data_IF_371079514693
#
_entry.id   IF_371079514693
#
_cell.length_a   1.000
_cell.length_b   1.000
_cell.length_c   1.000
_cell.angle_alpha   90.00
_cell.angle_beta   90.00
_cell.angle_gamma   90.00
#
_symmetry.space_group_name_H-M   'P 1'
#
loop_
_entity.id
_entity.type
_entity.pdbx_description
1 polymer ?
#
# COMPACT_ATOMS: atom_id res chain seq x y z
N UNK A 1 -17.52 17.09 14.46
CA UNK A 1 -17.25 16.22 15.95
C UNK A 1 -15.57 16.02 15.57
N UNK A 2 -14.52 16.14 16.71
CA UNK A 2 -12.99 15.63 16.38
C UNK A 2 -13.40 14.19 16.43
N UNK A 3 -12.40 14.00 15.49
CA UNK A 3 -11.56 12.60 14.62
C UNK A 3 -11.56 11.97 16.27
N UNK A 4 -12.04 11.15 15.91
CA UNK A 4 -12.74 9.77 17.52
C UNK A 4 -11.08 9.05 17.62
N UNK A 5 -10.48 8.93 18.53
CA UNK A 5 -9.32 7.76 18.85
C UNK A 5 -10.30 6.32 18.04
N UNK A 6 -11.68 5.94 18.27
CA UNK A 6 -11.95 4.58 17.30
C UNK A 6 -11.89 4.81 16.16
N UNK A 7 -12.58 5.95 15.29
CA UNK A 7 -12.58 6.34 14.15
C UNK A 7 -10.79 6.29 13.39
N UNK A 8 -9.73 6.64 14.03
CA UNK A 8 -8.42 6.47 13.78
C UNK A 8 -7.89 5.22 13.96
N UNK A 9 -8.39 4.37 14.91
CA UNK A 9 -8.16 2.90 15.20
C UNK A 9 -8.73 1.95 13.43
N UNK A 10 -10.13 2.41 13.63
CA UNK A 10 -10.97 1.97 12.32
C UNK A 10 -10.48 2.29 11.34
N UNK A 11 -9.84 3.24 10.85
CA UNK A 11 -9.22 3.60 9.65
C UNK A 11 -7.45 3.05 9.37
N UNK A 12 -6.76 2.66 9.91
CA UNK A 12 -5.68 2.24 10.36
C UNK A 12 -5.72 0.67 9.90
N UNK A 13 -7.24 -0.07 10.62
CA UNK A 13 -6.92 -1.09 10.35
C UNK A 13 -6.81 -1.41 8.72
N UNK A 14 -8.29 -0.59 8.28
CA UNK A 14 -8.50 -1.00 7.04
C UNK A 14 -7.46 -0.99 6.29
N UNK A 15 -6.67 0.60 6.42
CA UNK A 15 -5.32 0.87 5.06
C UNK A 15 -4.15 -0.21 5.58
N UNK A 16 -3.90 -0.77 6.88
CA UNK A 16 -3.18 -1.73 6.80
C UNK A 16 -3.43 -3.11 6.12
N UNK A 17 -4.70 -3.59 6.39
CA UNK A 17 -5.41 -4.67 5.79
C UNK A 17 -5.13 -4.17 4.36
N UNK A 18 -5.67 -3.20 3.46
CA UNK A 18 -4.88 -2.98 1.56
C UNK A 18 -3.82 -2.98 1.30
N UNK A 19 -2.57 -2.62 2.38
CA UNK A 19 -1.50 -2.56 1.97
C UNK A 19 -0.77 -3.65 2.24
N UNK A 20 -0.78 -4.59 3.37
CA UNK A 20 -0.83 -5.78 3.40
C UNK A 20 -0.81 -6.92 2.72
N UNK A 21 -1.99 -6.89 1.79
CA UNK A 21 -2.52 -7.25 0.51
C UNK A 21 -1.82 -7.49 -0.76
N UNK A 22 -0.92 -6.47 -1.09
CA UNK A 22 -0.67 -5.94 -1.91
C UNK A 22 0.02 -7.13 -2.55
N UNK A 23 -0.16 -7.74 -3.85
CA UNK A 23 0.50 -9.21 -4.28
C UNK A 23 1.45 -8.81 -4.28
N UNK A 24 2.99 -9.44 -4.64
CA UNK A 24 4.11 -9.77 -4.91
C UNK A 24 4.56 -11.19 -5.57
N UNK A 25 4.89 -11.08 -6.52
CA UNK A 25 5.48 -12.68 -7.30
C UNK A 25 7.16 -12.94 -7.22
N UNK A 26 7.50 -11.78 -7.23
CA UNK A 26 9.42 -11.97 -7.03
C UNK A 26 9.75 -10.94 -5.73
N UNK A 27 11.12 -10.77 -5.97
CA UNK A 27 11.94 -9.94 -5.02
C UNK A 27 12.34 -8.82 -5.25
N UNK A 28 12.57 -8.50 -6.80
CA UNK A 28 12.63 -7.40 -7.19
C UNK A 28 11.90 -6.26 -7.21
N UNK A 29 10.22 -6.72 -7.25
CA UNK A 29 9.32 -6.37 -7.19
C UNK A 29 9.61 -5.08 -5.32
N UNK A 30 9.47 -5.63 -5.12
CA UNK A 30 9.54 -5.07 -3.16
C UNK A 30 9.78 -3.40 -3.17
N UNK A 31 11.43 -3.31 -3.84
CA UNK A 31 11.62 -2.08 -4.24
C UNK A 31 10.89 -1.20 -5.62
N UNK A 32 10.35 -1.81 -6.31
CA UNK A 32 9.98 -1.25 -7.07
C UNK A 32 8.32 -0.74 -6.68
N UNK A 33 7.90 -1.41 -5.78
CA UNK A 33 6.26 -1.48 -4.91
C UNK A 33 6.34 -0.16 -3.91
N UNK A 34 7.63 -0.51 -3.06
CA UNK A 34 8.03 0.78 -1.96
C UNK A 34 8.17 2.07 -2.62
N UNK A 35 8.83 2.05 -4.37
CA UNK A 35 8.95 3.86 -5.52
C UNK A 35 7.94 3.56 -5.40
N UNK A 36 6.44 2.61 -6.00
CA UNK A 36 5.39 3.35 -6.27
C UNK A 36 4.45 4.01 -5.19
N UNK A 37 4.83 3.65 -4.19
CA UNK A 37 3.89 3.73 -2.87
C UNK A 37 4.75 5.70 -2.49
N UNK A 38 6.01 5.29 -2.69
CA UNK A 38 6.41 6.36 -1.90
C UNK A 38 5.84 7.36 -3.07
N UNK A 39 5.76 7.17 -4.58
CA UNK A 39 4.93 8.10 -5.76
C UNK A 39 4.26 8.64 -5.38
N UNK A 40 2.83 7.82 -4.77
CA UNK A 40 1.73 8.06 -4.11
C UNK A 40 1.38 9.30 -2.95
N UNK A 41 2.48 8.69 -1.98
CA UNK A 41 2.43 10.16 -1.07
C UNK A 41 3.76 11.45 -1.38
N UNK A 42 4.43 11.30 -2.36
CA UNK A 42 5.21 12.77 -2.81
C UNK A 42 4.48 13.47 -3.04
N UNK A 43 4.67 14.62 -2.69
CA UNK A 43 4.21 15.81 -3.93
C UNK A 43 4.53 15.90 -4.93
N UNK A 44 3.98 16.27 -6.07
CA UNK A 44 4.70 16.45 -7.23
C UNK A 44 5.91 17.05 -7.47
N UNK A 45 6.79 17.86 -6.78
CA UNK A 45 7.74 18.33 -6.72
C UNK A 45 9.14 17.40 -6.25
N UNK A 46 8.50 16.17 -5.51
CA UNK A 46 10.10 15.03 -5.46
C UNK A 46 9.69 13.87 -6.42
N UNK A 47 9.01 13.72 -7.24
CA UNK A 47 8.76 12.84 -8.59
C UNK A 47 9.27 13.48 -9.53
N UNK A 48 9.80 14.60 -10.18
CA UNK A 48 10.46 15.33 -11.43
C UNK A 48 12.31 14.68 -10.60
N UNK A 49 12.68 14.91 -9.14
CA UNK A 49 14.24 14.04 -9.02
C UNK A 49 14.02 12.48 -9.43
N UNK A 50 13.14 11.49 -9.21
CA UNK A 50 13.63 10.41 -9.28
C UNK A 50 13.05 8.74 -10.71
N UNK A 51 12.41 10.71 -11.45
CA UNK A 51 12.15 9.98 -12.89
C UNK A 51 13.29 9.03 -13.64
N UNK A 52 14.56 9.52 -13.48
CA UNK A 52 15.95 9.24 -14.47
C UNK A 52 16.23 8.05 -14.09
N UNK A 53 16.29 7.32 -13.08
CA UNK A 53 16.72 6.26 -12.72
C UNK A 53 16.46 4.29 -12.83
N UNK A 54 14.69 4.41 -13.32
CA UNK A 54 14.38 2.72 -12.68
C UNK A 54 13.72 2.49 -14.10
N UNK A 55 14.44 1.15 -14.12
CA UNK A 55 14.19 0.26 -15.56
C UNK A 55 12.70 -0.23 -15.86
N UNK A 56 12.09 0.06 -16.62
CA UNK A 56 10.79 -0.63 -16.41
C UNK A 56 10.83 -2.16 -16.63
N UNK A 57 10.37 -2.96 -15.14
CA UNK A 57 10.08 -3.81 -14.70
C UNK A 57 8.63 -3.37 -14.49
N UNK A 58 8.09 -4.35 -15.41
CA UNK A 58 6.48 -4.14 -15.20
C UNK A 58 5.72 -5.16 -14.27
N UNK A 59 5.69 -4.46 -13.40
CA UNK A 59 4.37 -5.07 -11.95
C UNK A 59 3.54 -6.22 -12.56
N UNK A 60 3.05 -7.49 -11.62
CA UNK A 60 1.74 -7.91 -12.40
C UNK A 60 0.81 -7.17 -11.89
N UNK A 61 -0.12 -7.07 -12.75
CA UNK A 61 -1.86 -6.28 -13.17
C UNK A 61 -2.09 -6.80 -11.76
N UNK A 62 -2.62 -7.72 -11.01
CA UNK A 62 -2.91 -7.12 -9.40
C UNK A 62 -2.04 -6.43 -8.91
N UNK A 63 -0.95 -6.18 -8.52
CA UNK A 63 -0.11 -5.24 -7.94
C UNK A 63 -0.29 -3.92 -8.66
N UNK A 64 -0.72 -3.78 -9.87
CA UNK A 64 -0.77 -2.52 -10.31
C UNK A 64 -2.73 -2.21 -9.75
N UNK A 65 -3.43 -2.70 -10.14
CA UNK A 65 -4.65 -2.38 -9.29
C UNK A 65 -4.82 -2.40 -7.94
N UNK A 66 -3.83 -2.73 -6.84
CA UNK A 66 -3.85 -3.02 -5.83
C UNK A 66 -3.42 -1.45 -5.32
N UNK A 67 -2.06 -0.45 -6.02
CA UNK A 67 -1.07 0.07 -5.95
C UNK A 67 -2.50 1.27 -6.47
N UNK A 68 -3.36 1.14 -7.60
CA UNK A 68 -4.46 2.08 -7.81
C UNK A 68 -5.44 2.38 -7.39
N UNK A 69 -5.65 1.11 -6.67
CA UNK A 69 -6.93 1.65 -5.23
C UNK A 69 -6.09 1.89 -4.12
N UNK A 70 -4.86 2.13 -3.87
CA UNK A 70 -4.23 2.82 -2.49
C UNK A 70 -4.61 4.16 -2.96
N UNK A 71 -3.62 5.10 -4.04
CA UNK A 71 -4.11 5.93 -4.89
C UNK A 71 -5.07 6.25 -4.69
N UNK A 72 -6.57 5.68 -5.02
CA UNK A 72 -7.81 6.18 -5.02
C UNK A 72 -7.90 6.68 -3.74
N UNK A 73 -7.83 5.95 -2.78
CA UNK A 73 -8.14 6.09 -1.41
C UNK A 73 -7.37 7.18 -0.81
N UNK A 74 -6.10 7.61 -1.49
CA UNK A 74 -5.69 8.68 -1.14
C UNK A 74 -5.78 10.26 -2.07
N UNK A 75 -6.05 10.11 -2.95
CA UNK A 75 -6.72 11.18 -3.58
C UNK A 75 -8.19 11.51 -3.36
N UNK A 76 -9.01 10.19 -2.95
CA UNK A 76 -10.31 10.95 -3.05
C UNK A 76 -10.85 10.41 -1.35
N UNK A 77 -10.15 11.33 -0.44
CA UNK A 77 -10.67 11.23 0.94
C UNK A 77 -12.50 11.22 1.04
N UNK A 78 -13.02 11.92 0.10
CA UNK A 78 -14.54 12.11 0.03
C UNK A 78 -14.92 10.49 -0.06
N UNK A 79 -15.04 9.98 -0.50
CA UNK A 79 -15.34 8.33 -0.42
C UNK A 79 -15.31 7.40 0.82
N UNK A 80 -13.93 7.87 1.80
CA UNK A 80 -13.77 7.17 2.80
C UNK A 80 -14.32 7.70 4.45
N UNK A 81 -14.82 9.31 3.48
CA UNK A 81 -14.80 10.47 5.53
C UNK A 81 -15.97 10.19 5.20
N UNK A 82 -16.98 10.79 5.77
CA UNK A 82 -18.40 11.55 5.73
C UNK A 82 -17.85 12.73 5.97
N UNK A 83 -16.96 13.71 6.67
CA UNK A 83 -16.98 15.20 6.61
C UNK A 83 -15.58 15.43 6.24
N UNK A 84 -15.73 16.89 5.35
CA UNK A 84 -14.87 17.23 5.02
C UNK A 84 -13.39 17.88 5.90
N UNK A 85 -13.87 18.07 6.96
CA UNK A 85 -13.28 18.56 7.98
C UNK A 85 -11.69 17.36 8.37
N UNK A 86 -12.13 16.03 8.62
CA UNK A 86 -11.34 15.30 8.50
C UNK A 86 -10.73 14.64 7.55
N UNK A 87 -10.96 14.92 6.38
CA UNK A 87 -10.05 14.87 4.84
C UNK A 87 -8.81 14.91 5.27
N UNK A 88 -8.44 15.80 6.26
CA UNK A 88 -6.52 15.65 6.12
C UNK A 88 -5.73 14.87 7.09
N UNK A 89 -6.53 15.22 8.41
CA UNK A 89 -5.87 13.23 9.22
C UNK A 89 -6.05 12.52 8.41
N UNK A 90 -7.58 11.90 7.69
CA UNK A 90 -7.13 10.75 6.79
C UNK A 90 -6.09 10.51 6.05
N UNK A 91 -6.00 12.03 5.38
CA UNK A 91 -4.80 11.64 4.20
C UNK A 91 -3.55 11.49 5.03
N UNK A 92 -3.01 11.98 6.16
CA UNK A 92 -2.39 11.70 7.33
C UNK A 92 -1.92 10.19 7.87
N UNK A 93 -3.38 9.95 8.15
CA UNK A 93 -2.80 8.59 8.66
C UNK A 93 -2.78 7.57 7.26
N UNK A 94 -3.06 7.72 6.31
CA UNK A 94 -2.72 7.67 5.10
C UNK A 94 -1.33 7.32 4.57
N UNK A 95 -0.64 8.38 4.36
CA UNK A 95 0.77 8.75 4.69
C UNK A 95 1.99 8.13 5.24
N UNK A 96 1.17 8.15 6.68
CA UNK A 96 2.21 7.49 7.80
C UNK A 96 2.00 5.63 7.34
N UNK A 97 0.94 5.61 7.21
CA UNK A 97 0.55 3.47 6.95
C UNK A 97 1.79 3.44 5.81
N UNK A 98 1.34 4.33 4.77
CA UNK A 98 2.15 4.14 3.38
C UNK A 98 3.80 4.16 3.43
N UNK A 99 4.33 5.03 4.93
CA UNK A 99 5.62 5.56 4.88
C UNK A 99 6.25 4.13 5.70
N UNK A 100 5.35 3.86 6.28
CA UNK A 100 5.52 2.70 7.80
C UNK A 100 5.64 1.13 6.30
N UNK A 101 4.83 0.71 5.44
CA UNK A 101 4.91 -0.37 4.47
C UNK A 101 6.02 -0.06 3.43
N UNK A 102 6.26 1.33 2.88
CA UNK A 102 7.55 1.37 2.43
C UNK A 102 9.25 1.35 2.76
N UNK A 103 8.80 1.16 4.32
CA UNK A 103 10.14 1.19 4.89
C UNK A 103 10.48 -0.27 5.62
N UNK A 104 9.33 -1.13 5.52
CA UNK A 104 9.22 -2.34 5.84
C UNK A 104 9.64 -3.01 4.64
N UNK A 105 9.38 -3.17 3.56
CA UNK A 105 9.84 -3.43 1.99
C UNK A 105 11.12 -3.33 2.02
N UNK A 106 11.49 -2.16 2.39
CA UNK A 106 13.45 -1.71 2.26
C UNK A 106 13.93 -2.36 3.00
N UNK A 107 13.02 -2.85 3.98
CA UNK A 107 14.25 -3.46 4.96
C UNK A 107 14.06 -4.89 5.69
N UNK A 108 13.28 -5.22 4.68
CA UNK A 108 13.06 -6.66 4.51
C UNK A 108 14.54 -7.51 4.38
N UNK A 109 14.86 -8.08 5.44
CA UNK A 109 15.85 -9.12 5.13
C UNK A 109 15.16 -10.59 3.93
N UNK A 110 16.13 -10.92 3.52
CA UNK A 110 15.56 -12.08 2.29
C UNK A 110 14.83 -13.48 3.05
N UNK A 111 14.75 -14.10 4.42
CA UNK A 111 13.89 -14.35 5.30
C UNK A 111 12.44 -13.52 4.93
N UNK A 112 12.31 -12.86 5.54
CA UNK A 112 10.81 -11.57 5.68
C UNK A 112 10.71 -11.31 4.51
N UNK A 113 11.13 -11.39 3.28
CA UNK A 113 10.96 -11.17 1.64
C UNK A 113 10.28 -12.73 1.48
N UNK A 114 10.61 -13.73 2.01
CA UNK A 114 10.38 -14.39 1.84
C UNK A 114 8.91 -15.30 1.95
N UNK A 115 8.95 -15.07 3.14
CA UNK A 115 7.65 -15.39 4.56
C UNK A 115 6.42 -14.35 4.51
N UNK A 116 6.82 -13.29 3.13
CA UNK A 116 5.94 -12.40 2.54
C UNK A 116 5.36 -13.05 1.16
N UNK A 117 5.93 -13.62 0.57
CA UNK A 117 6.07 -14.09 -0.55
C UNK A 117 4.75 -15.51 -0.33
N UNK A 118 5.19 -16.42 0.83
CA UNK A 118 4.59 -17.47 0.75
C UNK A 118 3.26 -17.05 1.16
N UNK A 119 3.16 -15.90 2.44
CA UNK A 119 1.97 -15.30 2.87
C UNK A 119 0.78 -15.40 1.87
N UNK A 120 1.57 -14.49 0.46
CA UNK A 120 0.69 -13.60 -0.32
C UNK A 120 0.27 -14.87 -1.14
N UNK A 121 1.21 -16.10 -1.32
CA UNK A 121 0.45 -17.57 -1.94
C UNK A 121 -0.47 -18.01 -1.57
N UNK A 122 -0.16 -17.86 0.29
CA UNK A 122 -1.36 -18.80 1.29
C UNK A 122 -2.40 -17.66 1.10
N UNK A 123 -2.64 -16.84 0.98
CA UNK A 123 -3.90 -16.10 0.55
C UNK A 123 -4.40 -16.21 -0.35
N UNK A 124 -3.87 -16.48 -1.95
CA UNK A 124 -4.19 -17.00 -2.91
C UNK A 124 -4.90 -18.49 -3.30
N UNK A 125 -3.99 -19.32 -2.66
CA UNK A 125 -4.07 -20.52 -2.69
C UNK A 125 -5.40 -21.24 -1.97
N UNK A 126 -5.60 -20.33 -0.76
CA UNK A 126 -6.64 -21.03 0.37
C UNK A 126 -8.37 -20.24 -0.34
N UNK A 127 -8.20 -19.40 -1.38
CA UNK A 127 -9.62 -19.68 -2.47
C UNK A 127 -10.04 -20.50 -3.39
N UNK A 128 -8.69 -21.87 -3.17
CA UNK A 128 -9.69 -23.14 -3.93
C UNK A 128 -10.60 -23.66 -2.46
N UNK A 129 -12.06 -23.94 -2.88
CA UNK A 129 -12.60 -24.69 -2.08
C UNK A 129 -12.12 -25.97 -1.83
N UNK A 130 -11.46 -26.74 -1.10
CA UNK A 130 -11.32 -28.05 -1.07
C UNK A 130 -12.81 -28.94 -1.32
N UNK A 131 -13.78 -29.19 -2.64
CA UNK A 131 -14.60 -29.84 -3.20
C UNK A 131 -14.14 -31.28 -2.95
N UNK A 132 -14.60 -31.65 -1.50
CA UNK A 132 -14.29 -33.36 -1.15
C UNK A 132 -15.70 -33.78 -2.17
#
# INVERSE_FOLDING_TARGET
>A
MPFSSKLKADYVEMINGELDTIPIERREEFNLIAQELENIISSAFLLVLKSIFCPKITLPKATQEQLSYIRYCFNTPKDFVASAADYSEYQQILTERITAKITEFRTFTAKEQKEYLEFQKGKHNSSVPSIV
#
